data_IF_912642407436
#
_entry.id   IF_912642407436
#
_cell.length_a   1.000
_cell.length_b   1.000
_cell.length_c   1.000
_cell.angle_alpha   90.00
_cell.angle_beta   90.00
_cell.angle_gamma   90.00
#
_symmetry.space_group_name_H-M   'P 1'
#
loop_
_entity.id
_entity.type
_entity.pdbx_description
1 polymer ?
#
# COMPACT_ATOMS: atom_id res chain seq x y z
N UNK A 1 -31.02 -6.21 17.57
CA UNK A 1 -30.05 -5.43 16.24
C UNK A 1 -29.66 -3.75 16.58
N UNK A 2 -28.46 -3.73 15.77
CA UNK A 2 -27.82 -2.58 16.18
C UNK A 2 -28.04 -1.80 14.38
N UNK A 3 -29.51 -0.74 14.78
CA UNK A 3 -29.34 -0.56 13.11
C UNK A 3 -28.48 0.26 12.83
N UNK A 4 -27.54 1.34 13.78
CA UNK A 4 -26.62 2.27 12.88
C UNK A 4 -25.51 1.18 12.33
N UNK A 5 -25.45 -0.06 12.73
CA UNK A 5 -24.54 -1.10 12.01
C UNK A 5 -24.69 -1.46 11.24
N UNK A 6 -26.14 -1.68 10.78
CA UNK A 6 -26.12 -2.22 9.42
C UNK A 6 -26.60 -1.38 8.18
N UNK A 7 -26.96 0.21 8.83
CA UNK A 7 -26.74 1.14 7.95
C UNK A 7 -25.12 1.46 7.43
N UNK A 8 -24.19 1.07 8.44
CA UNK A 8 -23.16 1.74 7.80
C UNK A 8 -22.67 0.44 6.74
N UNK A 9 -22.53 -0.97 7.29
CA UNK A 9 -22.33 -1.97 6.35
C UNK A 9 -23.02 -2.18 5.06
N UNK A 10 -24.27 -1.55 4.56
CA UNK A 10 -25.35 -0.93 3.36
C UNK A 10 -24.32 -0.50 2.74
N UNK A 11 -24.06 1.04 3.37
CA UNK A 11 -23.69 2.16 2.43
C UNK A 11 -22.11 1.66 2.20
N UNK A 12 -20.89 1.24 2.52
CA UNK A 12 -20.24 0.09 2.32
C UNK A 12 -19.71 -1.05 1.14
N UNK A 13 -20.86 -1.67 1.70
CA UNK A 13 -21.25 -2.64 0.77
C UNK A 13 -21.20 -2.09 -0.94
N UNK A 14 -23.01 -1.45 -0.79
CA UNK A 14 -22.47 -0.29 -2.09
C UNK A 14 -21.45 -0.25 -2.77
N UNK A 15 -20.57 0.91 -2.09
CA UNK A 15 -19.22 1.51 -2.37
C UNK A 15 -18.85 0.73 -3.01
N UNK A 16 -18.11 -0.13 -2.62
CA UNK A 16 -17.46 -1.29 -3.05
C UNK A 16 -17.86 -2.42 -3.86
N UNK A 17 -18.92 -2.32 -4.29
CA UNK A 17 -19.64 -3.22 -5.55
C UNK A 17 -19.93 -2.10 -6.41
N UNK A 18 -19.72 -0.94 -6.38
CA UNK A 18 -19.90 0.06 -7.21
C UNK A 18 -18.33 -0.51 -8.68
N UNK A 19 -18.53 0.40 -9.52
CA UNK A 19 -17.70 -0.18 -11.06
C UNK A 19 -16.24 0.61 -10.70
N UNK A 20 -16.61 1.81 -10.27
CA UNK A 20 -15.99 2.47 -9.58
C UNK A 20 -14.54 2.01 -7.98
N UNK A 21 -15.85 1.56 -7.64
CA UNK A 21 -15.04 1.57 -6.12
C UNK A 21 -13.94 -0.49 -6.33
N UNK A 22 -14.75 -1.28 -7.13
CA UNK A 22 -14.52 -2.27 -7.14
C UNK A 22 -12.95 -2.16 -8.04
N UNK A 23 -12.73 -1.17 -8.86
CA UNK A 23 -11.65 -0.89 -10.15
C UNK A 23 -10.33 -0.29 -9.08
N UNK A 24 -10.54 0.28 -8.14
CA UNK A 24 -10.23 0.87 -7.20
C UNK A 24 -9.77 -0.26 -6.00
N UNK A 25 -10.38 -0.47 -5.72
CA UNK A 25 -9.78 -2.21 -4.59
C UNK A 25 -9.34 -3.04 -5.69
N UNK A 26 -9.18 -3.47 -6.85
CA UNK A 26 -8.01 -4.20 -8.00
C UNK A 26 -6.82 -3.06 -8.36
N UNK A 27 -7.07 -2.04 -8.48
CA UNK A 27 -5.85 -1.65 -8.30
C UNK A 27 -5.14 -1.39 -7.02
N UNK A 28 -5.62 -1.01 -5.71
CA UNK A 28 -4.73 -1.03 -4.28
C UNK A 28 -3.94 -2.78 -4.08
N UNK A 29 -5.14 -3.79 -4.40
CA UNK A 29 -4.51 -5.02 -4.88
C UNK A 29 -3.11 -5.36 -5.88
N UNK A 30 -3.00 -5.03 -6.61
CA UNK A 30 -1.93 -4.71 -7.52
C UNK A 30 -0.91 -3.63 -6.84
N UNK A 31 -0.96 -2.92 -6.63
CA UNK A 31 -0.05 -1.83 -6.14
C UNK A 31 0.55 -2.52 -4.72
N UNK A 32 0.17 -2.19 -4.01
CA UNK A 32 0.33 -2.65 -2.46
C UNK A 32 0.99 -3.76 -2.50
N UNK A 33 0.44 -4.64 -2.96
CA UNK A 33 1.07 -5.88 -3.13
C UNK A 33 2.70 -5.96 -3.92
N UNK A 34 2.60 -5.78 -4.88
CA UNK A 34 3.67 -5.01 -5.61
C UNK A 34 4.67 -4.66 -5.20
N UNK A 35 4.96 -3.56 -3.88
CA UNK A 35 5.68 -2.36 -3.24
C UNK A 35 6.03 -3.35 -2.35
N UNK A 36 5.10 -4.16 -1.64
CA UNK A 36 5.65 -4.59 -0.53
C UNK A 36 6.77 -5.50 -1.21
N UNK A 37 6.32 -6.66 -2.10
CA UNK A 37 7.34 -7.65 -2.87
C UNK A 37 8.39 -7.12 -3.13
N UNK A 38 8.60 -5.89 -3.29
CA UNK A 38 9.75 -5.32 -4.06
C UNK A 38 10.42 -4.89 -3.14
N UNK A 39 10.01 -4.32 -1.91
CA UNK A 39 10.52 -3.79 -0.41
C UNK A 39 11.35 -5.11 -0.22
N UNK A 40 10.87 -6.15 0.02
CA UNK A 40 10.91 -7.78 0.94
C UNK A 40 12.22 -8.04 -0.65
N UNK A 41 11.64 -8.12 -1.57
CA UNK A 41 12.85 -8.80 -2.34
C UNK A 41 13.96 -8.09 -3.02
N UNK A 42 13.48 -6.73 -3.58
CA UNK A 42 14.58 -6.20 -4.14
C UNK A 42 15.39 -5.63 -2.99
N UNK A 43 15.27 -4.96 -1.79
CA UNK A 43 15.84 -4.28 -0.85
C UNK A 43 16.06 -5.23 0.32
N UNK A 44 15.75 -6.20 0.39
CA UNK A 44 16.26 -7.43 1.36
C UNK A 44 15.51 -6.90 2.66
N UNK A 45 14.46 -5.95 2.61
CA UNK A 45 14.08 -6.01 3.91
C UNK A 45 12.70 -6.23 4.38
N UNK A 46 13.02 -7.28 5.29
CA UNK A 46 12.16 -8.25 6.02
C UNK A 46 11.80 -7.08 7.34
N UNK A 47 12.44 -6.91 8.10
CA UNK A 47 12.24 -6.36 9.51
C UNK A 47 12.81 -4.80 9.45
N UNK A 48 12.01 -3.76 10.15
CA UNK A 48 12.68 -2.71 10.85
C UNK A 48 13.88 -3.47 11.77
N UNK A 49 15.34 -2.27 11.33
CA UNK A 49 16.48 -2.54 12.31
C UNK A 49 16.27 -1.58 13.21
N UNK A 50 16.09 -0.91 13.98
CA UNK A 50 15.39 -0.02 14.76
C UNK A 50 14.28 -0.25 15.67
N UNK A 51 14.70 0.65 17.26
CA UNK A 51 13.47 0.08 17.84
C UNK A 51 13.00 1.50 18.25
N UNK A 52 11.96 1.42 18.28
CA UNK A 52 11.28 2.97 18.92
C UNK A 52 10.46 3.82 17.71
N UNK A 53 9.31 4.20 18.16
CA UNK A 53 8.05 4.94 17.40
C UNK A 53 8.71 5.80 16.06
N UNK A 54 9.62 6.90 16.74
CA UNK A 54 10.49 7.92 15.58
C UNK A 54 11.12 6.92 14.82
N UNK A 55 12.16 6.20 15.44
CA UNK A 55 12.98 5.40 14.60
C UNK A 55 12.86 4.73 13.86
N UNK A 56 11.42 3.72 13.93
CA UNK A 56 10.59 2.83 12.77
C UNK A 56 10.18 3.67 11.71
N UNK A 57 10.06 4.97 12.43
CA UNK A 57 9.33 6.11 10.73
C UNK A 57 10.15 6.20 10.12
N UNK A 58 11.44 6.49 10.69
CA UNK A 58 12.30 6.89 9.59
C UNK A 58 13.04 5.99 8.93
N UNK A 59 12.97 4.70 9.47
CA UNK A 59 13.72 3.49 8.66
C UNK A 59 12.49 3.19 7.33
N UNK A 60 11.49 3.38 8.27
CA UNK A 60 10.22 3.04 6.59
C UNK A 60 10.62 4.23 5.79
N UNK A 61 10.74 5.62 6.01
CA UNK A 61 10.59 6.36 4.96
C UNK A 61 11.87 6.24 3.95
N UNK A 62 12.58 5.59 4.40
CA UNK A 62 14.22 5.40 3.61
C UNK A 62 14.22 4.41 2.75
N UNK A 63 13.15 3.14 2.99
CA UNK A 63 12.95 2.02 2.46
C UNK A 63 12.22 2.60 1.41
N UNK A 64 10.96 3.55 1.64
CA UNK A 64 10.47 3.87 0.76
C UNK A 64 10.31 4.67 -0.35
N UNK A 65 11.59 5.52 -0.13
CA UNK A 65 12.12 6.60 -0.93
C UNK A 65 13.05 5.92 -2.02
N UNK A 66 13.84 4.78 -1.23
CA UNK A 66 14.64 4.48 -2.06
C UNK A 66 13.70 3.26 -3.40
N UNK A 67 12.74 2.82 -2.73
CA UNK A 67 11.57 2.33 -3.97
C UNK A 67 11.10 3.29 -4.91
N UNK A 68 10.78 4.60 -4.53
CA UNK A 68 10.39 5.65 -5.23
C UNK A 68 11.35 5.77 -6.08
N UNK A 69 12.66 5.72 -5.96
CA UNK A 69 13.84 5.90 -6.81
C UNK A 69 14.19 4.97 -7.82
N UNK A 70 13.79 3.97 -7.04
CA UNK A 70 13.77 2.79 -8.55
C UNK A 70 12.46 2.37 -9.46
N UNK A 71 11.37 3.10 -8.56
CA UNK A 71 10.74 3.21 -9.96
C UNK A 71 10.85 4.32 -10.41
N UNK A 72 11.34 5.35 -10.41
CA UNK A 72 11.86 6.46 -10.88
C UNK A 72 12.58 5.99 -12.29
N UNK A 73 13.50 5.68 -11.79
CA UNK A 73 14.44 5.24 -12.95
C UNK A 73 14.25 4.26 -14.17
N UNK A 74 13.32 3.10 -13.32
CA UNK A 74 12.59 2.37 -14.29
C UNK A 74 11.95 2.72 -15.74
N UNK A 75 10.86 4.08 -14.95
CA UNK A 75 10.30 4.88 -15.84
C UNK A 75 10.97 5.94 -16.88
N UNK A 76 12.38 6.06 -16.63
CA UNK A 76 13.49 6.83 -17.34
C UNK A 76 13.95 6.46 -18.23
N UNK A 77 14.26 5.27 -18.14
CA UNK A 77 14.52 3.93 -18.96
C UNK A 77 13.69 3.60 -19.90
N UNK A 78 12.58 3.77 -19.57
CA UNK A 78 11.07 2.56 -20.50
C UNK A 78 11.38 4.22 -21.60
N UNK A 79 11.43 5.27 -21.41
CA UNK A 79 10.61 6.57 -22.38
C UNK A 79 12.51 6.91 -22.68
#
# INVERSE_FOLDING_TARGET
>A
MNERYQCLKTKEYQALLSSKGRQISAKRKIDMKSVFGQIKVCLGYKRCYLRGKRQVRIDMGFVLMVNNLLKYNKRKRQN
#
